data_IF_091281922926
#
_entry.id   IF_091281922926
#
_cell.length_a   1.000
_cell.length_b   1.000
_cell.length_c   1.000
_cell.angle_alpha   90.00
_cell.angle_beta   90.00
_cell.angle_gamma   90.00
#
_symmetry.space_group_name_H-M   'P 1'
#
loop_
_entity.id
_entity.type
_entity.pdbx_description
1 polymer ?
#
# COMPACT_ATOMS: atom_id res chain seq x y z
N UNK A 1 -10.55 -18.32 -32.25
CA UNK A 1 -10.09 -18.61 -31.04
C UNK A 1 -8.80 -18.42 -30.59
N UNK A 2 -8.23 -19.90 -31.00
CA UNK A 2 -6.66 -20.15 -30.65
C UNK A 2 -5.21 -19.05 -31.40
N UNK A 3 -5.87 -18.57 -32.59
CA UNK A 3 -4.66 -17.92 -33.46
C UNK A 3 -5.39 -15.74 -32.49
N UNK A 4 -6.33 -15.50 -32.24
CA UNK A 4 -6.05 -14.24 -31.58
C UNK A 4 -5.81 -14.35 -30.11
N UNK A 5 -5.64 -15.78 -29.17
CA UNK A 5 -4.83 -15.75 -27.64
C UNK A 5 -3.64 -15.48 -28.27
N UNK A 6 -2.95 -16.33 -29.11
CA UNK A 6 -1.97 -16.41 -29.34
C UNK A 6 -1.27 -15.22 -29.57
N UNK A 7 -1.73 -14.08 -30.39
CA UNK A 7 -1.20 -12.72 -30.87
C UNK A 7 -1.54 -12.08 -29.25
N UNK A 8 -2.27 -11.85 -28.18
CA UNK A 8 -2.46 -11.12 -27.23
C UNK A 8 -1.29 -11.78 -26.17
N UNK A 9 -0.95 -12.53 -26.29
CA UNK A 9 0.24 -13.58 -25.26
C UNK A 9 1.56 -12.90 -26.17
N UNK A 10 1.96 -13.00 -27.19
CA UNK A 10 3.17 -12.52 -27.97
C UNK A 10 3.11 -10.63 -27.79
N UNK A 11 2.22 -10.14 -28.14
CA UNK A 11 2.20 -8.60 -27.86
C UNK A 11 2.27 -8.02 -26.30
N UNK A 12 1.67 -9.43 -25.44
CA UNK A 12 1.82 -9.47 -23.95
C UNK A 12 3.32 -9.53 -23.78
N UNK A 13 3.87 -10.46 -23.68
CA UNK A 13 5.65 -10.96 -23.78
C UNK A 13 6.11 -9.89 -24.56
N UNK A 14 5.96 -9.52 -25.34
CA UNK A 14 6.93 -8.43 -26.15
C UNK A 14 6.44 -6.74 -25.07
N UNK A 15 5.82 -6.57 -24.57
CA UNK A 15 5.25 -5.43 -23.61
C UNK A 15 6.41 -5.68 -22.45
N UNK A 16 6.52 -7.24 -21.57
CA UNK A 16 7.40 -7.22 -20.61
C UNK A 16 8.47 -7.16 -21.24
N UNK A 17 9.17 -7.80 -21.77
CA UNK A 17 10.32 -7.48 -22.89
C UNK A 17 10.78 -6.31 -22.17
N UNK A 18 10.27 -5.13 -22.86
CA UNK A 18 10.78 -3.84 -23.40
C UNK A 18 10.55 -3.32 -22.04
N UNK A 19 10.00 -3.85 -20.93
CA UNK A 19 9.91 -3.24 -19.48
C UNK A 19 11.15 -3.64 -18.99
N UNK A 20 11.11 -5.13 -19.04
CA UNK A 20 12.56 -5.54 -18.63
C UNK A 20 14.00 -4.65 -18.99
N UNK A 21 13.77 -4.35 -20.58
CA UNK A 21 15.26 -3.82 -20.54
C UNK A 21 15.20 -2.52 -20.29
N UNK A 22 14.23 -1.57 -20.33
CA UNK A 22 14.12 0.02 -19.79
C UNK A 22 14.82 -0.26 -18.38
N UNK A 23 14.48 -1.30 -17.17
CA UNK A 23 14.50 -1.40 -16.13
C UNK A 23 15.78 -1.64 -15.92
N UNK A 24 16.23 -2.13 -16.96
CA UNK A 24 18.20 -2.74 -16.77
C UNK A 24 18.82 -1.60 -17.18
N UNK A 25 18.66 -0.61 -17.95
CA UNK A 25 19.17 0.34 -18.48
C UNK A 25 19.19 1.33 -16.92
N UNK A 26 17.57 1.86 -16.52
CA UNK A 26 18.08 2.48 -15.86
C UNK A 26 18.41 2.16 -14.07
N UNK A 27 18.86 0.82 -14.18
CA UNK A 27 19.74 -0.25 -13.42
C UNK A 27 20.86 0.79 -12.91
N UNK A 28 21.71 0.56 -14.49
CA UNK A 28 22.79 1.03 -14.84
C UNK A 28 23.11 2.31 -15.09
N UNK A 29 22.02 3.46 -15.13
CA UNK A 29 22.33 4.57 -15.01
C UNK A 29 22.44 4.90 -13.68
N UNK A 30 21.49 4.17 -12.43
CA UNK A 30 21.59 4.93 -11.03
C UNK A 30 22.63 4.26 -10.32
N UNK A 31 23.51 2.69 -10.74
CA UNK A 31 24.79 2.44 -10.16
C UNK A 31 25.08 2.26 -10.27
N UNK A 32 25.49 3.08 -12.18
CA UNK A 32 26.91 3.02 -12.33
C UNK A 32 28.63 3.57 -11.98
N UNK A 33 27.98 4.59 -11.22
CA UNK A 33 28.93 5.54 -10.50
C UNK A 33 29.63 4.36 -9.34
N UNK A 34 28.83 3.28 -8.77
CA UNK A 34 29.52 2.32 -7.88
C UNK A 34 31.11 1.73 -8.24
N UNK A 35 30.76 1.39 -9.65
CA UNK A 35 32.14 1.00 -10.27
C UNK A 35 33.44 1.86 -10.13
N UNK A 36 33.19 3.02 -10.09
CA UNK A 36 34.26 4.26 -9.89
C UNK A 36 34.79 4.40 -8.82
N UNK A 37 33.89 3.95 -7.69
CA UNK A 37 34.38 4.14 -6.32
C UNK A 37 35.42 3.15 -5.93
N UNK A 38 36.16 3.36 -4.46
CA UNK A 38 37.05 2.73 -3.94
C UNK A 38 36.44 2.17 -2.81
N UNK A 39 36.84 0.85 -2.28
CA UNK A 39 36.38 -0.28 -1.17
C UNK A 39 35.24 0.62 -0.20
N UNK A 40 36.38 1.80 0.28
CA UNK A 40 35.63 2.35 1.58
C UNK A 40 34.80 2.95 1.05
N UNK A 41 34.81 3.84 -0.16
CA UNK A 41 33.68 5.32 -0.89
C UNK A 41 32.03 4.03 -1.21
N UNK A 42 32.48 2.62 -1.13
CA UNK A 42 31.46 1.66 -1.61
C UNK A 42 30.71 1.56 -0.66
N UNK A 43 31.49 0.73 0.60
CA UNK A 43 30.77 0.67 1.82
C UNK A 43 29.71 1.78 2.03
N UNK A 44 30.08 3.05 1.83
CA UNK A 44 29.95 4.75 2.49
C UNK A 44 28.51 4.71 1.34
N UNK A 45 28.16 4.49 0.35
CA UNK A 45 27.57 4.96 -0.48
C UNK A 45 26.48 3.87 -0.49
N UNK A 46 26.74 2.66 0.01
CA UNK A 46 25.78 1.75 -0.25
C UNK A 46 24.42 1.70 1.18
N UNK A 47 25.19 2.60 1.90
CA UNK A 47 24.43 2.57 3.36
C UNK A 47 23.42 3.68 3.11
N UNK A 48 24.03 4.73 2.58
CA UNK A 48 23.52 6.31 2.52
C UNK A 48 22.20 6.31 1.55
N UNK A 49 21.80 5.41 1.17
CA UNK A 49 20.49 5.66 0.21
C UNK A 49 20.89 6.48 -1.26
N UNK A 50 21.64 7.26 -1.13
CA UNK A 50 22.20 8.43 -2.06
C UNK A 50 22.31 8.03 -3.51
N UNK A 51 22.79 6.80 -3.53
CA UNK A 51 22.88 6.53 -5.28
C UNK A 51 20.92 6.44 -5.66
N UNK A 52 20.15 5.97 -5.61
CA UNK A 52 19.23 5.73 -5.46
C UNK A 52 17.92 6.79 -5.21
N UNK A 53 18.49 7.64 -4.34
CA UNK A 53 17.34 9.21 -3.79
C UNK A 53 18.12 10.01 -4.91
N UNK A 54 19.56 10.39 -5.53
CA UNK A 54 20.16 11.10 -6.05
C UNK A 54 19.31 10.65 -7.73
N UNK A 55 18.88 9.67 -7.92
CA UNK A 55 18.42 9.55 -9.61
C UNK A 55 17.06 9.53 -9.41
N UNK A 56 16.67 9.33 -8.63
CA UNK A 56 14.80 9.31 -8.31
C UNK A 56 14.08 10.50 -7.86
N UNK A 57 14.81 11.39 -6.78
CA UNK A 57 14.25 12.45 -6.41
C UNK A 57 13.03 12.46 -5.83
N UNK A 58 12.88 11.46 -5.27
CA UNK A 58 11.43 10.97 -4.75
C UNK A 58 10.74 11.99 -3.78
N UNK A 59 11.65 12.63 -3.15
CA UNK A 59 11.56 13.17 -1.66
C UNK A 59 11.16 15.30 -2.51
N UNK A 60 11.61 15.19 -3.29
CA UNK A 60 11.14 17.00 -3.49
C UNK A 60 9.78 16.58 -3.44
N UNK A 61 10.07 18.21 -3.46
CA UNK A 61 8.46 19.29 -3.13
C UNK A 61 7.51 18.80 -4.81
N UNK A 62 6.55 18.08 -4.75
CA UNK A 62 5.72 18.81 -5.84
C UNK A 62 5.04 19.73 -6.08
N UNK A 63 5.24 20.18 -7.18
CA UNK A 63 4.95 21.43 -8.01
C UNK A 63 3.15 21.83 -7.75
N UNK A 64 2.72 22.74 -7.40
CA UNK A 64 1.32 23.23 -6.82
C UNK A 64 0.49 22.38 -7.54
N UNK A 65 -1.11 22.08 -6.82
CA UNK A 65 -2.34 21.74 -6.82
C UNK A 65 -3.16 21.69 -8.30
N UNK A 66 -2.51 22.82 -9.05
CA UNK A 66 -3.35 23.15 -10.41
C UNK A 66 -4.06 22.38 -11.24
N UNK A 67 -3.80 21.19 -11.01
CA UNK A 67 -4.36 20.30 -11.98
C UNK A 67 -5.20 19.03 -11.00
N UNK A 68 -5.86 19.02 -9.79
CA UNK A 68 -5.86 17.82 -9.20
C UNK A 68 -7.54 18.21 -8.73
N UNK A 69 -8.25 17.56 -10.03
CA UNK A 69 -9.84 17.78 -9.87
C UNK A 69 -10.41 17.33 -8.77
N UNK A 70 -11.77 17.73 -8.59
CA UNK A 70 -12.71 17.55 -7.57
C UNK A 70 -11.93 17.73 -6.13
N UNK A 71 -10.78 18.50 -5.77
CA UNK A 71 -10.59 18.51 -4.37
C UNK A 71 -11.71 18.95 -3.52
N UNK A 72 -11.92 20.30 -3.87
CA UNK A 72 -13.58 20.89 -3.55
C UNK A 72 -14.41 20.25 -3.35
N UNK A 73 -14.77 19.55 -3.89
CA UNK A 73 -16.21 18.34 -4.49
C UNK A 73 -15.60 17.44 -3.15
N UNK A 74 -14.97 16.96 -2.82
CA UNK A 74 -14.46 16.11 -1.84
C UNK A 74 -14.64 17.05 -0.75
N UNK A 75 -14.14 17.95 -0.39
CA UNK A 75 -14.31 18.91 1.05
C UNK A 75 -15.80 19.11 1.17
N UNK A 76 -16.69 19.18 -0.11
CA UNK A 76 -17.84 19.20 0.27
C UNK A 76 -18.48 18.13 0.95
N UNK A 77 -18.41 17.09 0.23
CA UNK A 77 -18.55 15.48 0.80
C UNK A 77 -18.04 15.32 1.97
N UNK A 78 -16.94 15.69 2.36
CA UNK A 78 -16.00 15.32 3.73
C UNK A 78 -16.57 15.88 4.90
N UNK A 79 -17.27 17.39 4.86
CA UNK A 79 -17.84 18.42 5.71
C UNK A 79 -19.28 17.90 5.62
N UNK A 80 -20.34 17.56 4.65
CA UNK A 80 -21.09 17.21 4.79
C UNK A 80 -22.09 15.67 5.13
N UNK A 81 -21.33 14.59 4.83
CA UNK A 81 -21.26 13.70 4.83
C UNK A 81 -21.07 12.60 5.60
N UNK A 82 -19.36 12.90 5.60
CA UNK A 82 -19.19 11.97 6.80
C UNK A 82 -18.82 11.94 7.90
N UNK A 83 -19.17 12.92 8.50
CA UNK A 83 -19.29 13.47 10.22
C UNK A 83 -20.79 12.30 10.43
N UNK A 84 -21.64 11.47 9.23
CA UNK A 84 -22.69 11.07 9.73
C UNK A 84 -22.64 9.30 9.55
N UNK A 85 -21.63 9.39 8.65
CA UNK A 85 -20.97 8.02 8.27
C UNK A 85 -20.13 7.36 9.74
N UNK A 86 -19.47 8.20 10.11
CA UNK A 86 -18.33 8.07 10.89
C UNK A 86 -18.85 7.42 12.43
N UNK A 87 -20.00 8.03 12.40
CA UNK A 87 -20.90 7.49 13.97
C UNK A 87 -21.85 6.54 13.68
N UNK A 88 -21.89 5.86 12.61
CA UNK A 88 -22.39 4.40 12.50
C UNK A 88 -21.44 3.31 12.51
N UNK A 89 -21.42 2.39 13.70
CA UNK A 89 -20.52 1.24 13.81
C UNK A 89 -21.03 0.68 12.51
N UNK A 90 -22.00 -0.26 12.40
CA UNK A 90 -22.46 -1.09 11.43
C UNK A 90 -22.02 -0.58 9.42
N UNK A 91 -22.01 0.61 9.52
CA UNK A 91 -21.67 1.01 8.22
C UNK A 91 -19.82 0.61 8.57
N UNK A 92 -19.58 0.85 9.45
CA UNK A 92 -17.73 0.87 9.57
C UNK A 92 -17.38 -0.42 9.39
N UNK A 93 -18.25 -1.52 10.03
CA UNK A 93 -17.90 -3.13 9.70
C UNK A 93 -18.18 -3.23 8.82
N UNK A 94 -19.27 -3.03 7.53
CA UNK A 94 -19.20 -3.45 6.22
C UNK A 94 -17.92 -2.65 5.21
N UNK A 95 -18.03 -1.42 5.71
CA UNK A 95 -16.61 -1.02 4.92
C UNK A 95 -15.81 -1.73 5.23
N UNK A 96 -14.74 -2.36 6.67
CA UNK A 96 -14.02 -3.03 6.96
C UNK A 96 -13.80 -4.29 6.28
N UNK A 97 -15.19 -4.87 5.96
CA UNK A 97 -15.14 -6.03 5.70
C UNK A 97 -14.70 -5.97 3.57
N UNK A 98 -15.23 -4.95 3.07
CA UNK A 98 -15.07 -4.55 1.51
C UNK A 98 -14.04 -4.50 1.30
N UNK A 99 -13.48 -3.40 2.62
CA UNK A 99 -11.89 -2.80 1.84
C UNK A 99 -10.84 -4.04 2.27
N UNK A 100 -10.92 -5.05 3.01
CA UNK A 100 -10.04 -5.99 3.12
C UNK A 100 -10.38 -6.94 2.13
N UNK A 101 -11.26 -7.05 1.82
CA UNK A 101 -11.69 -7.80 0.22
C UNK A 101 -10.79 -7.36 -0.69
N UNK A 102 -11.45 -6.38 -1.43
CA UNK A 102 -10.51 -5.82 -2.53
C UNK A 102 -8.72 -5.14 -2.53
N UNK A 103 -8.47 -5.35 -0.74
CA UNK A 103 -7.46 -5.05 -1.08
C UNK A 103 -6.20 -6.44 -0.86
N UNK A 104 -6.72 -7.07 -0.46
CA UNK A 104 -6.56 -8.85 -0.53
C UNK A 104 -6.69 -8.89 -2.04
N UNK A 105 -7.72 -8.66 -2.24
CA UNK A 105 -7.99 -9.59 -3.78
C UNK A 105 -6.73 -8.34 -5.09
N UNK A 106 -6.51 -7.82 -4.80
CA UNK A 106 -6.04 -6.78 -5.54
C UNK A 106 -4.50 -7.80 -6.05
N UNK A 107 -3.93 -8.13 -4.20
CA UNK A 107 -2.45 -8.77 -4.60
C UNK A 107 -2.75 -10.18 -5.19
N UNK A 108 -3.80 -10.69 -5.52
CA UNK A 108 -4.39 -12.08 -5.66
C UNK A 108 -5.22 -13.10 -5.06
N UNK A 109 -5.57 -12.78 -3.81
CA UNK A 109 -6.50 -13.64 -3.43
C UNK A 109 -7.84 -13.74 -3.79
N UNK A 110 -8.36 -14.94 -4.06
CA UNK A 110 -9.10 -15.51 -4.83
C UNK A 110 -10.59 -15.51 -4.03
N UNK A 111 -10.70 -15.62 -2.39
CA UNK A 111 -11.73 -15.29 -1.79
C UNK A 111 -12.81 -14.01 -2.17
N UNK A 112 -14.01 -14.36 -1.98
CA UNK A 112 -15.28 -13.49 -2.45
C UNK A 112 -15.54 -12.59 -1.07
N UNK A 113 -15.90 -11.87 -1.53
CA UNK A 113 -16.35 -11.22 -0.04
C UNK A 113 -17.49 -11.67 0.81
N UNK A 114 -18.59 -12.64 0.48
CA UNK A 114 -19.13 -13.78 1.32
C UNK A 114 -18.09 -14.64 2.07
N UNK A 115 -16.92 -14.91 1.06
CA UNK A 115 -16.22 -16.26 1.84
C UNK A 115 -15.57 -14.52 2.92
N UNK A 116 -15.04 -13.71 2.98
CA UNK A 116 -14.42 -12.33 4.06
C UNK A 116 -14.99 -12.54 5.13
N UNK A 117 -16.73 -11.97 5.02
CA UNK A 117 -17.90 -12.24 5.90
C UNK A 117 -17.63 -13.21 6.62
N UNK A 118 -17.66 -14.55 6.02
CA UNK A 118 -17.82 -15.94 6.98
C UNK A 118 -16.36 -16.39 8.33
N UNK A 119 -15.43 -15.47 7.13
CA UNK A 119 -14.11 -16.03 8.16
C UNK A 119 -13.95 -14.63 9.19
N UNK A 120 -14.78 -13.35 9.22
CA UNK A 120 -14.65 -12.39 10.23
C UNK A 120 -15.74 -12.95 11.48
N UNK A 121 -17.11 -13.63 11.15
CA UNK A 121 -18.42 -13.80 11.53
C UNK A 121 -17.62 -15.36 12.75
N UNK A 122 -16.74 -16.42 11.95
CA UNK A 122 -15.79 -17.58 12.67
C UNK A 122 -14.92 -17.09 13.33
N UNK A 123 -13.71 -16.29 12.76
CA UNK A 123 -12.76 -15.54 13.52
C UNK A 123 -12.38 -14.67 13.86
N UNK A 124 -13.02 -13.53 13.75
CA UNK A 124 -12.34 -11.93 13.57
C UNK A 124 -12.17 -11.81 15.21
N UNK A 125 -12.42 -12.69 16.63
CA UNK A 125 -12.20 -12.23 17.52
C UNK A 125 -10.71 -12.57 18.07
N UNK A 126 -10.41 -13.86 17.20
CA UNK A 126 -9.41 -14.83 17.35
C UNK A 126 -8.04 -14.03 17.40
N UNK A 127 -7.34 -14.28 18.67
CA UNK A 127 -5.94 -13.84 18.48
C UNK A 127 -5.03 -14.28 17.68
N UNK A 128 -4.13 -14.09 16.92
CA UNK A 128 -2.70 -14.23 15.85
C UNK A 128 -2.55 -15.69 16.38
N UNK A 129 -2.16 -16.14 17.96
CA UNK A 129 -1.66 -17.61 17.91
C UNK A 129 -2.68 -18.62 17.85
N UNK A 130 -4.21 -18.18 17.83
CA UNK A 130 -5.06 -18.75 17.71
C UNK A 130 -5.73 -19.14 16.23
N UNK A 131 -5.48 -17.70 15.65
CA UNK A 131 -5.63 -17.90 14.10
C UNK A 131 -4.38 -18.96 13.19
N UNK A 132 -3.18 -19.02 13.99
CA UNK A 132 -1.78 -20.11 13.52
C UNK A 132 -2.26 -21.47 13.74
N UNK A 133 -3.29 -21.79 14.74
CA UNK A 133 -3.88 -23.09 15.16
C UNK A 133 -4.55 -23.80 13.91
N UNK A 134 -5.33 -23.10 13.62
CA UNK A 134 -6.28 -22.90 12.68
C UNK A 134 -6.13 -24.32 11.06
N UNK A 135 -6.61 -25.49 10.96
CA UNK A 135 -6.30 -26.10 10.54
C UNK A 135 -6.88 -25.52 8.46
N UNK A 136 -6.27 -25.90 7.34
CA UNK A 136 -6.68 -25.71 6.15
C UNK A 136 -8.25 -26.35 6.09
N UNK A 137 -8.38 -27.52 6.70
CA UNK A 137 -10.01 -28.14 6.35
C UNK A 137 -10.64 -27.35 7.61
N UNK A 138 -10.41 -27.01 8.35
CA UNK A 138 -11.28 -25.92 9.19
C UNK A 138 -11.88 -25.15 8.29
N UNK A 139 -10.85 -24.21 7.61
CA UNK A 139 -11.17 -22.73 6.74
C UNK A 139 -12.22 -23.89 5.64
N UNK A 140 -11.55 -24.52 4.77
CA UNK A 140 -12.97 -24.89 3.73
C UNK A 140 -14.10 -25.54 4.69
N UNK A 141 -14.01 -26.22 5.30
CA UNK A 141 -15.11 -26.72 6.04
C UNK A 141 -16.36 -25.55 6.26
N UNK A 142 -15.84 -24.42 6.83
CA UNK A 142 -16.61 -23.33 7.62
C UNK A 142 -16.53 -22.41 6.35
N UNK A 143 -16.25 -22.44 4.81
CA UNK A 143 -15.96 -22.02 3.98
C UNK A 143 -16.83 -22.75 3.01
N UNK A 144 -17.12 -24.05 3.10
CA UNK A 144 -18.04 -24.71 2.04
C UNK A 144 -16.92 -25.05 1.19
N UNK A 145 -15.81 -24.61 0.69
CA UNK A 145 -15.45 -24.42 -0.31
C UNK A 145 -13.58 -25.07 -0.23
N UNK A 146 -12.77 -25.35 -1.14
CA UNK A 146 -10.97 -25.41 -0.83
C UNK A 146 -10.93 -24.31 -0.98
N UNK A 147 -10.04 -24.04 -0.30
CA UNK A 147 -9.49 -21.90 0.47
C UNK A 147 -7.92 -22.55 0.95
N UNK A 148 -7.30 -22.37 0.59
CA UNK A 148 -6.17 -21.92 1.22
C UNK A 148 -5.38 -21.41 2.35
N UNK A 149 -5.08 -22.25 3.65
CA UNK A 149 -4.54 -21.21 4.81
C UNK A 149 -4.32 -19.85 4.66
N UNK A 150 -3.50 -19.73 3.79
CA UNK A 150 -2.59 -18.62 3.48
C UNK A 150 -3.68 -17.55 2.95
N UNK A 151 -4.50 -17.87 2.55
CA UNK A 151 -5.68 -16.59 1.52
C UNK A 151 -6.77 -16.54 3.14
N UNK A 152 -6.60 -17.45 3.75
CA UNK A 152 -7.83 -17.35 5.18
C UNK A 152 -6.97 -16.61 5.61
N UNK A 153 -5.67 -17.11 5.67
CA UNK A 153 -5.27 -15.69 7.24
C UNK A 153 -4.31 -14.41 6.89
N UNK A 154 -4.37 -14.25 5.10
CA UNK A 154 -3.94 -12.73 4.84
C UNK A 154 -5.47 -12.08 4.81
N UNK A 155 -6.45 -12.90 4.72
CA UNK A 155 -7.86 -11.92 5.03
C UNK A 155 -7.88 -11.57 6.73
N UNK A 156 -7.75 -12.38 7.42
CA UNK A 156 -7.94 -12.38 9.15
C UNK A 156 -6.55 -11.30 9.66
N UNK A 157 -5.60 -11.39 9.38
CA UNK A 157 -4.45 -10.63 10.00
C UNK A 157 -4.71 -8.89 9.30
N UNK A 158 -5.28 -8.76 7.77
CA UNK A 158 -5.38 -8.03 7.27
C UNK A 158 -6.77 -7.09 7.98
N UNK A 159 -7.97 -7.74 9.02
CA UNK A 159 -8.54 -7.36 9.64
C UNK A 159 -7.97 -6.96 11.16
N UNK A 160 -6.63 -7.68 11.29
CA UNK A 160 -5.77 -7.35 12.95
C UNK A 160 -4.88 -6.16 12.36
N UNK A 161 -4.07 -6.02 11.26
CA UNK A 161 -3.80 -4.74 10.85
C UNK A 161 -5.18 -3.51 11.03
N UNK A 162 -6.06 -3.74 10.46
CA UNK A 162 -7.12 -2.56 10.74
C UNK A 162 -7.54 -2.39 11.61
N UNK A 163 -7.82 -3.04 12.81
CA UNK A 163 -8.06 -3.27 14.01
C UNK A 163 -6.82 -2.58 14.81
N UNK A 164 -5.35 -2.69 14.73
CA UNK A 164 -4.25 -1.85 14.82
C UNK A 164 -4.15 -0.57 14.64
N UNK A 165 -4.86 -0.15 13.48
CA UNK A 165 -4.52 1.44 12.79
C UNK A 165 -5.77 2.19 13.78
N UNK A 166 -7.10 1.53 13.99
CA UNK A 166 -7.74 2.30 15.08
C UNK A 166 -7.52 2.72 15.74
N UNK A 167 -6.55 1.96 16.50
CA UNK A 167 -6.16 2.15 18.06
C UNK A 167 -4.68 3.23 18.13
N UNK A 168 -3.83 3.00 16.65
CA UNK A 168 -3.31 4.17 16.18
C UNK A 168 -4.15 5.51 15.70
N UNK A 169 -5.30 5.59 15.47
CA UNK A 169 -6.07 6.48 15.59
C UNK A 169 -7.06 7.64 16.02
N UNK A 170 -6.38 6.84 17.78
CA UNK A 170 -6.75 7.09 18.87
C UNK A 170 -5.48 8.56 19.46
N UNK A 171 -4.40 8.63 18.82
CA UNK A 171 -3.64 9.32 18.97
C UNK A 171 -2.88 10.64 17.74
N UNK A 172 -2.27 12.01 17.90
CA UNK A 172 -1.95 12.32 17.09
C UNK A 172 -1.05 12.07 16.07
N UNK A 173 -1.05 12.78 14.78
CA UNK A 173 -0.25 12.32 13.68
C UNK A 173 1.05 12.17 13.67
N UNK A 174 1.70 13.41 14.39
CA UNK A 174 3.01 13.68 14.99
C UNK A 174 3.61 12.57 15.70
N UNK A 175 2.76 11.82 15.85
CA UNK A 175 3.49 10.51 17.08
C UNK A 175 3.52 9.34 15.79
N UNK A 176 2.74 9.16 14.83
CA UNK A 176 3.31 8.49 14.28
C UNK A 176 4.43 7.85 13.21
N UNK A 177 5.09 6.98 13.30
CA UNK A 177 6.41 6.83 13.02
C UNK A 177 7.12 5.17 12.58
N UNK A 178 8.23 5.42 12.49
CA UNK A 178 8.33 3.91 11.49
C UNK A 178 8.04 2.57 12.32
N UNK A 179 8.28 2.75 13.53
CA UNK A 179 7.68 1.43 14.44
C UNK A 179 6.62 1.08 14.22
N UNK A 180 5.68 2.47 14.10
CA UNK A 180 4.14 1.93 14.37
C UNK A 180 3.64 1.62 13.07
N UNK A 181 4.21 1.61 11.61
CA UNK A 181 4.52 1.53 10.25
C UNK A 181 5.27 0.14 9.93
N UNK A 182 6.33 -0.66 10.81
CA UNK A 182 6.28 -1.62 11.33
C UNK A 182 5.74 -3.02 11.77
N UNK A 183 4.86 -2.09 13.05
CA UNK A 183 4.01 -2.79 13.78
C UNK A 183 2.82 -3.04 12.70
N UNK A 184 2.34 -1.98 11.82
CA UNK A 184 1.21 -2.15 11.02
C UNK A 184 1.24 -3.33 10.13
N UNK A 185 2.71 -3.70 9.33
CA UNK A 185 3.08 -4.70 8.76
C UNK A 185 3.37 -5.72 8.84
N UNK A 186 3.97 -5.78 10.68
CA UNK A 186 3.47 -7.38 11.48
C UNK A 186 2.30 -7.93 11.66
N UNK A 187 1.13 -7.08 11.98
CA UNK A 187 0.08 -7.16 12.03
C UNK A 187 -1.14 -8.34 10.88
N UNK A 188 0.07 -7.52 9.30
CA UNK A 188 -0.66 -7.90 7.85
C UNK A 188 -0.36 -9.84 8.24
N UNK A 189 0.77 -10.22 9.07
CA UNK A 189 1.78 -10.96 8.81
C UNK A 189 1.24 -12.37 10.42
N UNK A 190 0.79 -11.85 11.36
CA UNK A 190 -0.25 -12.35 12.46
C UNK A 190 0.85 -12.39 13.48
N UNK A 191 1.86 -11.25 13.56
CA UNK A 191 3.13 -11.05 14.55
C UNK A 191 4.21 -12.41 14.53
N UNK A 192 3.91 -13.11 13.37
CA UNK A 192 5.04 -13.89 13.17
C UNK A 192 6.28 -13.55 12.62
N UNK A 193 7.38 -13.17 13.00
CA UNK A 193 8.61 -12.80 12.27
C UNK A 193 9.04 -13.55 11.57
N UNK A 194 8.41 -14.99 11.09
CA UNK A 194 8.55 -15.49 9.92
C UNK A 194 8.60 -15.00 8.12
N UNK A 195 8.76 -13.73 7.70
CA UNK A 195 9.16 -13.65 6.78
C UNK A 195 10.53 -12.97 6.39
N UNK A 196 11.23 -12.49 7.42
CA UNK A 196 12.66 -12.29 7.37
C UNK A 196 14.16 -12.47 8.03
N UNK A 197 13.54 -13.13 9.19
CA UNK A 197 14.42 -14.09 9.89
C UNK A 197 15.31 -15.54 8.68
N UNK A 198 16.34 -14.68 8.31
CA UNK A 198 16.68 -15.45 7.95
C UNK A 198 18.12 -15.41 9.34
N UNK A 199 18.55 -16.93 10.20
CA UNK A 199 19.22 -16.91 11.25
C UNK A 199 20.56 -16.06 10.72
N UNK A 200 21.04 -14.93 12.10
CA UNK A 200 22.24 -13.94 12.08
C UNK A 200 21.78 -12.87 11.66
N UNK A 201 20.88 -12.38 10.80
CA UNK A 201 20.20 -10.63 10.57
C UNK A 201 19.16 -10.30 11.59
N UNK A 202 19.29 -10.19 12.79
CA UNK A 202 18.21 -9.77 13.86
C UNK A 202 17.62 -8.42 13.76
N UNK A 203 18.44 -7.39 13.01
CA UNK A 203 18.18 -5.93 13.31
C UNK A 203 17.00 -5.60 12.61
N UNK A 204 16.86 -5.97 11.15
CA UNK A 204 16.00 -5.34 10.34
C UNK A 204 14.82 -5.44 9.87
N UNK A 205 13.88 -4.99 10.27
CA UNK A 205 12.03 -5.66 9.84
C UNK A 205 12.12 -5.26 8.28
N UNK A 206 13.43 -4.70 7.68
CA UNK A 206 13.01 -4.29 5.91
C UNK A 206 13.28 -6.23 5.22
N UNK A 207 13.50 -5.67 4.11
CA UNK A 207 14.11 -6.71 3.10
C UNK A 207 15.56 -6.82 3.37
N UNK A 208 16.33 -7.99 3.30
CA UNK A 208 17.81 -8.45 3.19
C UNK A 208 18.05 -8.47 1.64
N UNK A 209 16.59 -8.59 0.51
CA UNK A 209 17.50 -9.10 -0.83
C UNK A 209 16.83 -7.80 -1.91
N UNK A 210 17.81 -8.34 -3.03
CA UNK A 210 17.25 -6.89 -3.76
C UNK A 210 15.87 -7.85 -4.28
N UNK A 211 14.80 -6.74 -4.92
CA UNK A 211 14.03 -7.42 -5.23
C UNK A 211 13.48 -6.95 -6.62
N UNK A 212 12.47 -7.45 -7.06
CA UNK A 212 11.91 -6.85 -8.82
C UNK A 212 10.05 -7.45 -8.55
N UNK A 213 9.66 -6.36 -9.22
CA UNK A 213 8.14 -6.01 -8.72
C UNK A 213 7.76 -7.08 -10.45
N UNK A 214 7.35 -7.64 -10.68
CA UNK A 214 6.99 -8.56 -11.90
C UNK A 214 6.00 -7.38 -12.90
N UNK A 215 6.05 -6.96 -14.24
CA UNK A 215 5.74 -5.84 -14.91
C UNK A 215 5.70 -4.53 -14.58
N UNK A 216 6.53 -4.41 -13.71
CA UNK A 216 7.15 -2.98 -13.44
C UNK A 216 8.86 -2.74 -13.92
N UNK A 217 8.90 -1.97 -14.75
CA UNK A 217 10.03 -1.19 -15.13
C UNK A 217 10.73 -0.22 -13.77
N UNK A 218 10.04 0.12 -13.11
CA UNK A 218 10.56 0.73 -11.82
C UNK A 218 11.41 0.05 -11.17
N UNK A 219 12.83 0.99 -10.90
CA UNK A 219 13.98 0.84 -9.90
C UNK A 219 13.59 0.50 -8.99
N UNK A 220 13.77 -0.63 -7.85
CA UNK A 220 13.89 -0.20 -6.52
C UNK A 220 14.88 -0.13 -5.69
N UNK A 221 15.39 0.20 -4.48
CA UNK A 221 16.56 1.02 -3.82
C UNK A 221 17.39 -0.82 -3.23
N UNK A 222 18.28 -0.45 -3.43
CA UNK A 222 19.31 -1.96 -3.06
C UNK A 222 18.80 -2.39 -1.49
N UNK A 223 18.70 -3.21 -0.96
CA UNK A 223 18.77 -3.85 0.78
C UNK A 223 19.24 -2.77 1.62
N UNK A 224 20.31 -2.38 1.26
CA UNK A 224 21.45 -1.86 2.24
C UNK A 224 20.68 0.02 2.16
N UNK A 225 19.83 0.08 1.21
CA UNK A 225 19.84 1.82 1.22
C UNK A 225 18.20 1.71 1.73
N UNK A 226 17.64 0.94 1.77
CA UNK A 226 16.25 0.88 2.49
C UNK A 226 15.78 1.87 3.63
N UNK A 227 16.70 0.95 4.72
CA UNK A 227 17.02 1.64 6.05
C UNK A 227 16.59 3.30 6.27
N UNK A 228 18.10 3.67 5.70
CA UNK A 228 18.30 5.03 5.30
C UNK A 228 17.59 5.91 4.29
N UNK A 229 17.09 5.49 3.34
CA UNK A 229 15.75 6.06 2.55
C UNK A 229 14.58 5.65 3.43
N UNK A 230 14.06 4.96 4.00
CA UNK A 230 12.89 5.06 5.35
C UNK A 230 12.94 5.44 6.29
N UNK A 231 14.57 6.42 6.62
CA UNK A 231 14.77 7.41 7.73
C UNK A 231 14.14 8.61 6.91
N UNK A 232 14.37 9.44 5.68
CA UNK A 232 13.84 10.42 5.08
C UNK A 232 12.33 10.18 4.26
N UNK A 233 12.08 9.26 4.49
CA UNK A 233 10.64 8.95 4.29
C UNK A 233 9.82 9.58 5.10
N UNK A 234 10.45 9.32 6.61
CA UNK A 234 9.65 10.15 7.94
C UNK A 234 9.86 11.03 7.86
N UNK A 235 11.59 11.84 7.82
CA UNK A 235 11.80 13.10 7.43
C UNK A 235 10.38 13.97 6.37
N UNK A 236 9.86 13.11 5.54
CA UNK A 236 9.69 13.97 4.44
C UNK A 236 8.18 13.67 4.96
N UNK A 237 7.40 12.78 5.60
CA UNK A 237 6.45 12.85 5.72
C UNK A 237 5.67 13.46 7.16
N UNK A 238 6.60 13.70 8.02
CA UNK A 238 6.48 15.01 8.94
C UNK A 238 6.36 16.42 8.69
N UNK A 239 6.76 16.31 7.61
CA UNK A 239 6.93 17.83 7.09
C UNK A 239 6.02 18.40 6.26
N UNK A 240 5.69 17.00 5.64
CA UNK A 240 4.32 17.14 4.42
C UNK A 240 2.89 17.01 5.96
N UNK A 241 3.47 16.44 6.86
CA UNK A 241 1.74 16.53 7.68
C UNK A 241 2.13 17.85 8.28
N UNK A 242 3.00 18.87 8.53
CA UNK A 242 2.92 20.06 8.89
C UNK A 242 2.56 21.26 8.12
N UNK A 243 2.39 20.66 6.53
CA UNK A 243 2.15 21.50 5.38
C UNK A 243 0.83 21.13 5.53
N UNK A 244 0.12 19.60 5.82
CA UNK A 244 -1.39 19.79 5.88
C UNK A 244 -1.87 20.74 7.28
N UNK A 245 -1.49 20.94 8.21
CA UNK A 245 -1.60 21.50 9.03
C UNK A 245 -1.85 22.83 8.99
N UNK A 246 -0.70 23.55 8.32
CA UNK A 246 -0.78 24.72 7.93
C UNK A 246 -1.84 25.25 6.83
N UNK A 247 -2.69 24.14 5.97
CA UNK A 247 -3.48 24.64 4.98
C UNK A 247 -2.57 24.52 3.82
N UNK A 248 -1.29 24.15 3.33
CA UNK A 248 -0.61 24.21 2.66
C UNK A 248 -1.02 23.27 1.37
N UNK A 249 -0.83 21.63 2.03
CA UNK A 249 -0.70 20.82 0.99
C UNK A 249 -2.24 19.70 1.96
N UNK A 250 -3.18 19.44 0.24
CA UNK A 250 -4.84 18.85 1.07
C UNK A 250 -4.34 17.62 1.64
N UNK A 251 -5.25 17.09 2.94
CA UNK A 251 -4.98 15.95 3.35
C UNK A 251 -5.29 14.61 2.25
N UNK A 252 -5.66 14.71 1.48
CA UNK A 252 -5.92 14.00 0.34
C UNK A 252 -4.90 13.17 -0.17
N UNK A 253 -4.22 14.40 -1.09
CA UNK A 253 -3.25 14.44 -1.50
C UNK A 253 -1.72 13.92 -0.62
N UNK A 254 -1.99 14.03 0.61
CA UNK A 254 -0.74 13.78 1.78
C UNK A 254 -0.93 12.61 1.67
N UNK A 255 -2.08 11.54 1.70
CA UNK A 255 -1.94 10.24 2.10
C UNK A 255 -1.78 9.55 0.60
N UNK A 256 -2.01 10.01 -0.85
CA UNK A 256 -1.55 9.20 -1.53
C UNK A 256 -0.32 9.11 -1.94
N UNK A 257 0.35 10.83 -1.71
CA UNK A 257 2.19 10.89 -1.89
C UNK A 257 2.69 9.76 -0.41
N UNK A 258 2.16 9.40 0.34
CA UNK A 258 2.44 8.69 1.28
C UNK A 258 2.28 7.29 0.62
N UNK A 259 1.69 6.83 0.26
CA UNK A 259 1.22 5.60 -0.08
C UNK A 259 1.99 5.73 -1.74
N UNK A 260 2.61 6.57 -2.53
CA UNK A 260 3.01 6.14 -3.62
C UNK A 260 4.45 6.04 -3.10
N UNK A 261 5.04 7.18 -1.95
CA UNK A 261 6.59 6.81 -2.22
C UNK A 261 7.01 6.04 -1.18
N UNK A 262 5.90 5.48 -0.46
CA UNK A 262 6.10 4.00 0.41
C UNK A 262 6.44 2.98 -0.68
N UNK A 263 5.71 2.66 -2.14
CA UNK A 263 5.51 1.54 -2.74
C UNK A 263 6.88 2.11 -3.85
N UNK A 264 7.25 3.44 -3.93
CA UNK A 264 8.48 3.58 -4.57
C UNK A 264 9.70 2.95 -4.16
N UNK A 265 10.28 2.73 -2.74
CA UNK A 265 10.67 1.99 -2.02
C UNK A 265 10.83 0.70 -1.65
N UNK A 266 9.09 0.18 -1.93
CA UNK A 266 9.35 -0.97 -1.65
C UNK A 266 9.94 -1.77 -0.20
N UNK A 267 9.42 -1.44 1.16
CA UNK A 267 11.04 -1.93 1.92
C UNK A 267 10.65 -3.82 2.23
N UNK A 268 9.21 -3.90 2.08
CA UNK A 268 9.05 -5.31 2.67
C UNK A 268 9.85 -6.39 1.74
N UNK A 269 9.50 -7.30 1.92
CA UNK A 269 9.54 -8.44 0.42
C UNK A 269 8.02 -8.95 0.20
N UNK A 270 7.10 -8.89 0.80
CA UNK A 270 5.59 -8.85 0.65
C UNK A 270 4.34 -7.94 1.33
N UNK A 271 3.76 -7.69 1.10
CA UNK A 271 2.69 -6.88 2.25
C UNK A 271 2.85 -5.42 1.94
N UNK A 272 3.49 -4.92 1.02
CA UNK A 272 3.68 -3.18 0.70
C UNK A 272 2.37 -2.69 0.00
N UNK A 273 1.84 -3.21 -0.77
CA UNK A 273 0.76 -3.36 -1.21
C UNK A 273 -0.70 -2.71 -0.40
N UNK A 274 -0.28 -3.96 0.74
CA UNK A 274 -1.43 -3.78 1.60
C UNK A 274 -1.34 -2.87 2.96
N UNK A 275 0.42 -2.74 3.22
CA UNK A 275 0.37 -1.92 4.07
C UNK A 275 0.09 -0.30 3.90
N UNK A 276 0.68 -0.19 2.09
CA UNK A 276 0.28 1.34 1.63
C UNK A 276 -0.93 1.80 1.80
N UNK A 277 -1.65 1.00 1.42
CA UNK A 277 -3.63 1.28 1.19
C UNK A 277 -3.98 1.18 2.59
N UNK A 278 -3.30 1.02 3.81
CA UNK A 278 -3.46 0.81 5.03
C UNK A 278 -3.21 2.27 5.94
N UNK A 279 -2.32 2.36 5.36
CA UNK A 279 -0.97 3.57 6.10
C UNK A 279 -1.73 4.87 5.33
N UNK A 280 -2.44 5.45 3.69
CA UNK A 280 -3.24 5.56 3.05
C UNK A 280 -4.96 6.16 4.01
N UNK A 281 -5.58 4.97 4.15
CA UNK A 281 -6.36 5.10 4.82
C UNK A 281 -6.30 5.77 6.70
N UNK A 282 -5.45 5.53 6.77
CA UNK A 282 -4.91 6.18 8.66
C UNK A 282 -5.12 7.37 8.28
N UNK A 283 -4.11 7.81 7.18
CA UNK A 283 -3.53 9.52 6.91
C UNK A 283 -5.45 9.99 6.74
N UNK A 284 -6.24 10.02 5.91
CA UNK A 284 -7.06 10.13 5.34
C UNK A 284 -7.96 10.39 6.56
N UNK A 285 -8.75 8.85 7.61
CA UNK A 285 -8.94 9.41 8.65
C UNK A 285 -9.16 10.66 9.66
N UNK A 286 -7.76 10.65 9.75
CA UNK A 286 -6.83 11.82 10.87
C UNK A 286 -6.92 12.78 10.29
N UNK A 287 -7.45 13.30 8.73
CA UNK A 287 -7.71 14.81 8.54
C UNK A 287 -9.13 14.78 8.45
N UNK A 288 -10.08 13.79 9.14
CA UNK A 288 -12.01 13.75 8.88
C UNK A 288 -11.75 13.62 7.43
N UNK A 289 -11.42 13.28 6.38
CA UNK A 289 -11.87 12.39 5.37
C UNK A 289 -12.17 10.80 5.40
N UNK A 290 -12.84 10.53 4.54
CA UNK A 290 -13.18 8.83 4.53
C UNK A 290 -12.13 7.96 3.62
N UNK A 291 -12.28 6.88 4.60
CA UNK A 291 -11.44 5.83 3.79
C UNK A 291 -11.09 5.60 2.24
N UNK A 292 -10.18 4.95 1.47
CA UNK A 292 -10.76 4.20 -0.06
C UNK A 292 -10.49 2.96 0.07
N UNK A 293 -11.52 2.87 -0.71
CA UNK A 293 -11.35 1.22 -1.00
C UNK A 293 -11.19 0.99 -3.05
N UNK A 294 -9.73 0.77 -3.27
CA UNK A 294 -9.61 0.42 -4.52
C UNK A 294 -10.37 -0.63 -5.06
N UNK A 295 -11.08 -0.84 -5.68
CA UNK A 295 -11.95 -2.00 -6.10
C UNK A 295 -11.16 -3.36 -6.89
N UNK A 296 -11.19 -3.94 -6.56
CA UNK A 296 -10.27 -5.25 -7.76
C UNK A 296 -10.68 -5.13 -9.12
N UNK A 297 -11.77 -4.36 -9.35
CA UNK A 297 -11.71 -4.36 -10.64
C UNK A 297 -11.11 -3.03 -11.33
N UNK A 298 -10.47 -2.58 -10.89
CA UNK A 298 -9.47 -1.28 -11.09
C UNK A 298 -8.22 -1.78 -10.67
N UNK A 299 -7.94 -3.04 -10.52
CA UNK A 299 -6.55 -3.46 -9.97
C UNK A 299 -5.50 -2.74 -11.53
N UNK A 300 -6.15 -3.06 -12.57
CA UNK A 300 -5.13 -2.87 -14.02
C UNK A 300 -4.80 -1.93 -14.77
N UNK A 301 -5.93 -0.53 -13.87
CA UNK A 301 -5.61 0.88 -13.88
C UNK A 301 -4.89 1.44 -12.69
N UNK A 302 -5.15 0.74 -11.84
CA UNK A 302 -4.57 1.63 -10.63
C UNK A 302 -3.07 0.62 -10.68
N UNK A 303 -2.68 0.12 -11.46
CA UNK A 303 -1.13 -0.62 -11.38
C UNK A 303 -0.55 0.35 -12.43
N UNK A 304 -1.44 0.51 -13.36
CA UNK A 304 -0.56 1.24 -14.86
C UNK A 304 -0.26 2.57 -14.34
N UNK A 305 -1.31 3.29 -13.83
CA UNK A 305 -1.13 4.76 -13.41
C UNK A 305 -0.18 4.83 -11.94
N UNK A 306 -0.24 3.77 -11.80
CA UNK A 306 1.27 3.74 -10.14
C UNK A 306 2.50 4.04 -10.79
N UNK A 307 2.88 3.24 -12.00
CA UNK A 307 3.96 2.63 -12.60
C UNK A 307 4.31 4.02 -13.47
N UNK A 308 3.21 4.77 -14.21
CA UNK A 308 3.27 6.04 -14.50
C UNK A 308 3.90 7.07 -13.56
N UNK A 309 3.54 6.87 -12.22
CA UNK A 309 3.79 7.57 -11.46
C UNK A 309 5.55 8.08 -10.97
N UNK A 310 5.39 6.37 -11.13
CA UNK A 310 6.68 6.02 -10.42
C UNK A 310 7.98 6.39 -11.82
N UNK A 311 7.43 6.77 -12.68
CA UNK A 311 8.08 7.31 -13.81
C UNK A 311 8.20 8.49 -14.38
N UNK A 312 7.48 9.52 -13.24
CA UNK A 312 7.40 10.99 -13.52
C UNK A 312 6.08 11.28 -13.48
N UNK A 313 5.19 11.01 -14.56
CA UNK A 313 3.98 11.21 -14.70
C UNK A 313 2.62 10.83 -13.62
N UNK A 314 2.86 11.87 -12.29
CA UNK A 314 2.01 11.81 -11.46
C UNK A 314 0.65 12.15 -11.59
N UNK A 315 0.19 12.94 -11.79
CA UNK A 315 -1.09 13.60 -12.04
C UNK A 315 -2.20 12.98 -12.59
N UNK A 316 -2.14 11.85 -13.25
CA UNK A 316 -3.21 10.71 -13.67
C UNK A 316 -3.44 10.00 -12.39
N UNK A 317 -2.58 9.48 -11.58
CA UNK A 317 -2.84 9.28 -10.52
C UNK A 317 -3.38 9.82 -9.22
N UNK A 318 -2.74 10.72 -8.96
CA UNK A 318 -4.01 11.57 -7.96
C UNK A 318 -5.29 12.05 -8.13
N UNK A 319 -5.42 12.40 -9.35
CA UNK A 319 -6.25 11.99 -10.45
C UNK A 319 -7.56 11.42 -9.96
N UNK A 320 -7.19 10.06 -10.75
CA UNK A 320 -7.69 8.55 -9.91
C UNK A 320 -8.04 8.28 -8.90
N UNK A 321 -7.30 8.60 -7.86
CA UNK A 321 -7.15 7.98 -6.55
C UNK A 321 -8.32 8.92 -5.78
N UNK A 322 -8.37 10.27 -6.12
CA UNK A 322 -9.28 11.10 -5.27
C UNK A 322 -10.65 10.96 -6.13
N UNK A 323 -10.43 10.65 -7.37
CA UNK A 323 -11.97 10.11 -7.79
C UNK A 323 -12.32 8.63 -6.96
N UNK A 324 -11.34 7.67 -6.67
CA UNK A 324 -11.66 6.73 -5.91
C UNK A 324 -11.91 6.76 -4.02
N UNK A 325 -11.96 7.70 -3.79
CA UNK A 325 -12.16 8.20 -2.35
C UNK A 325 -13.20 8.49 -2.54
N UNK A 326 -13.73 9.33 -3.31
CA UNK A 326 -15.52 10.31 -3.66
C UNK A 326 -16.57 8.77 -3.94
N UNK A 327 -15.79 8.01 -5.10
CA UNK A 327 -17.05 7.22 -5.59
C UNK A 327 -16.79 6.12 -3.65
N UNK A 328 -15.88 6.35 -2.94
CA UNK A 328 -16.35 5.15 -1.90
C UNK A 328 -16.85 5.76 -0.93
N UNK A 329 -16.79 7.11 -0.64
CA UNK A 329 -18.14 7.79 -0.31
C UNK A 329 -19.48 7.87 -0.39
N UNK A 330 -19.71 7.76 -1.93
CA UNK A 330 -21.23 7.51 -2.50
C UNK A 330 -21.64 6.19 -2.32
N UNK A 331 -20.59 5.37 -2.33
CA UNK A 331 -21.16 4.30 -2.34
C UNK A 331 -21.44 3.38 -1.14
N UNK A 332 -20.85 4.12 0.29
CA UNK A 332 -21.48 4.10 1.21
C UNK A 332 -22.21 4.68 1.98
N UNK A 333 -22.54 5.81 1.02
CA UNK A 333 -24.10 6.80 1.51
C UNK A 333 -24.92 5.84 1.11
N UNK A 334 -25.20 5.93 0.04
CA UNK A 334 -25.68 4.98 -0.46
C UNK A 334 -26.54 3.65 0.28
N UNK A 335 -25.66 2.97 0.81
CA UNK A 335 -25.84 2.28 1.57
C UNK A 335 -26.79 2.61 3.24
N UNK A 336 -26.12 3.48 3.17
CA UNK A 336 -26.56 4.33 4.77
C UNK A 336 -28.02 5.09 4.97
N UNK A 337 -28.68 4.97 3.93
CA UNK A 337 -29.94 6.06 3.62
C UNK A 337 -31.10 4.79 3.21
N UNK A 338 -30.41 3.63 3.08
CA UNK A 338 -31.63 2.47 3.32
C UNK A 338 -32.15 1.91 4.24
N UNK A 339 -31.29 1.87 5.56
CA UNK A 339 -31.61 1.62 6.98
C UNK A 339 -32.10 3.01 7.84
#
# INVERSE_FOLDING_TARGET
>A
MRTSRLLLNATFNTIIESKEARRKERLLEIYSIYNSLSPEEKVKKAFSGEMWLGATNIFKDEQPLANIYHLGYLDSLSTSIVPQLSKNHAIWANYRLSNTHHSTSIEGNTLSQKDCEILFDSFGTYSSEQLMGVSQQDFSQILQKEATTRECLEVLFHHHAFQYISKLEEQPLSHFNENQLLNIHTELFGKSKCYCNVEGFMESNYRLIPIRVKGSETVRPYPQEVPQIMKQYFEWFHLNRERVDNGILHPALFSILAHCKFLHIHPFLDGNGRTARLLMNMILNRYGLFDITVQKKCRTKYLELLEEHQNGLTEPFHNFMVQQIIQTIKTVSKHAIVY
#
